data_IF_480154604716
#
_entry.id   IF_480154604716
#
_cell.length_a   1.000
_cell.length_b   1.000
_cell.length_c   1.000
_cell.angle_alpha   90.00
_cell.angle_beta   90.00
_cell.angle_gamma   90.00
#
_symmetry.space_group_name_H-M   'P 1'
#
loop_
_entity.id
_entity.type
_entity.pdbx_description
1 polymer ?
#
# COMPACT_ATOMS: atom_id res chain seq x y z
N UNK A 1 -11.07 11.18 -21.22
CA UNK A 1 -9.89 10.82 -21.35
C UNK A 1 -10.34 9.08 -21.14
N UNK A 2 -9.56 8.28 -22.02
CA UNK A 2 -9.35 6.81 -21.89
C UNK A 2 -8.59 6.41 -20.96
N UNK A 3 -8.44 5.27 -20.29
CA UNK A 3 -7.76 4.67 -19.26
C UNK A 3 -6.61 4.72 -19.43
N UNK A 4 -6.39 4.30 -20.66
CA UNK A 4 -4.77 3.95 -21.38
C UNK A 4 -3.87 5.42 -21.21
N UNK A 5 -4.94 6.42 -21.78
CA UNK A 5 -4.24 7.87 -21.88
C UNK A 5 -4.07 8.30 -20.46
N UNK A 6 -4.92 8.12 -19.52
CA UNK A 6 -5.00 8.09 -17.71
C UNK A 6 -3.20 7.79 -17.58
N UNK A 7 -3.47 6.18 -17.67
CA UNK A 7 -1.75 5.35 -17.50
C UNK A 7 -0.58 6.31 -17.92
N UNK A 8 -1.04 6.45 -18.87
CA UNK A 8 0.04 6.87 -19.59
C UNK A 8 0.84 8.53 -18.55
N UNK A 9 -0.03 9.26 -18.69
CA UNK A 9 0.24 10.25 -18.40
C UNK A 9 0.89 10.36 -16.68
N UNK A 10 0.24 8.89 -15.77
CA UNK A 10 0.88 8.70 -14.57
C UNK A 10 2.58 8.36 -14.77
N UNK A 11 3.04 7.81 -15.89
CA UNK A 11 4.21 7.17 -16.22
C UNK A 11 5.36 8.38 -16.31
N UNK A 12 4.84 9.25 -16.85
CA UNK A 12 5.81 9.80 -18.02
C UNK A 12 6.12 11.23 -17.10
N UNK A 13 6.13 11.42 -15.52
CA UNK A 13 6.18 12.86 -14.59
C UNK A 13 7.23 12.35 -13.99
N UNK A 14 8.82 12.88 -14.67
CA UNK A 14 10.25 12.93 -14.02
C UNK A 14 10.12 13.77 -12.75
N UNK A 15 11.18 13.73 -12.05
CA UNK A 15 11.26 14.29 -10.59
C UNK A 15 11.64 15.56 -10.12
N UNK A 16 11.14 16.19 -10.84
CA UNK A 16 11.65 18.04 -10.82
C UNK A 16 10.46 19.16 -10.84
N UNK A 17 9.40 18.99 -10.20
CA UNK A 17 8.43 19.98 -9.49
C UNK A 17 7.88 19.91 -8.11
N UNK A 18 8.29 20.95 -7.74
CA UNK A 18 7.46 21.07 -6.39
C UNK A 18 6.08 21.80 -6.17
N UNK A 19 5.23 21.48 -7.17
CA UNK A 19 3.95 21.69 -6.89
C UNK A 19 3.23 20.30 -6.26
N UNK A 20 2.30 20.50 -5.19
CA UNK A 20 0.99 19.64 -5.29
C UNK A 20 -0.14 18.23 -6.26
N UNK A 21 0.47 17.33 -6.22
CA UNK A 21 0.28 16.73 -6.98
C UNK A 21 -1.55 16.91 -7.31
N UNK A 22 -1.71 17.48 -8.53
CA UNK A 22 -3.13 17.84 -9.39
C UNK A 22 -4.28 17.07 -9.36
N UNK A 23 -5.31 16.86 -8.37
CA UNK A 23 -6.07 15.49 -8.04
C UNK A 23 -6.78 15.74 -9.71
N UNK A 24 -6.67 14.81 -10.77
CA UNK A 24 -7.21 15.08 -11.93
C UNK A 24 -8.66 14.08 -11.74
N UNK A 25 -9.77 15.22 -11.20
CA UNK A 25 -11.40 14.27 -11.11
C UNK A 25 -11.54 13.27 -12.39
N UNK A 26 -11.44 12.08 -12.48
CA UNK A 26 -11.28 11.55 -13.55
C UNK A 26 -12.96 10.65 -13.85
N UNK A 27 -14.13 11.26 -13.37
CA UNK A 27 -15.65 10.63 -13.66
C UNK A 27 -16.37 9.94 -13.28
N UNK A 28 -15.51 9.01 -12.66
CA UNK A 28 -15.91 7.87 -11.30
C UNK A 28 -16.15 8.43 -10.11
N UNK A 29 -17.42 9.67 -10.00
CA UNK A 29 -17.77 10.26 -8.82
C UNK A 29 -17.82 9.38 -7.19
N UNK A 30 -16.63 9.73 -6.63
CA UNK A 30 -16.50 8.94 -5.19
C UNK A 30 -16.06 7.64 -5.13
N UNK A 31 -15.75 7.19 -6.15
CA UNK A 31 -15.76 5.44 -6.02
C UNK A 31 -14.38 5.28 -6.13
N UNK A 32 -13.63 6.42 -6.78
CA UNK A 32 -11.89 6.03 -7.15
C UNK A 32 -11.12 7.52 -6.99
N UNK A 33 -9.63 7.42 -6.17
CA UNK A 33 -9.25 8.59 -5.84
C UNK A 33 -7.72 8.18 -6.62
N UNK A 34 -7.19 8.95 -7.09
CA UNK A 34 -5.76 8.69 -7.84
C UNK A 34 -4.66 9.63 -7.68
N UNK A 35 -3.51 9.73 -7.41
CA UNK A 35 -2.52 10.09 -6.87
C UNK A 35 -1.31 9.94 -7.53
N UNK A 36 -0.24 10.75 -8.21
CA UNK A 36 1.10 10.94 -8.50
C UNK A 36 1.72 11.19 -7.20
N UNK A 37 2.66 9.99 -6.76
CA UNK A 37 3.35 9.89 -5.75
C UNK A 37 4.06 8.54 -5.35
N UNK A 38 5.59 8.43 -4.99
CA UNK A 38 6.19 7.53 -4.39
C UNK A 38 4.76 6.41 -3.16
N UNK A 39 5.10 5.26 -2.94
CA UNK A 39 4.36 4.71 -1.95
C UNK A 39 4.20 5.41 -0.62
N UNK A 40 5.29 5.77 -0.20
CA UNK A 40 5.82 6.20 1.24
C UNK A 40 5.09 7.86 0.94
N UNK A 41 5.06 8.62 0.37
CA UNK A 41 4.57 9.83 -0.24
C UNK A 41 3.02 9.66 0.04
N UNK A 42 2.27 8.61 -0.54
CA UNK A 42 0.77 8.59 -1.09
C UNK A 42 0.57 8.53 0.72
N UNK A 43 0.94 7.46 0.99
CA UNK A 43 0.52 7.09 2.82
C UNK A 43 0.60 7.84 3.40
N UNK A 44 1.55 8.84 4.15
CA UNK A 44 1.68 10.08 4.22
C UNK A 44 0.91 11.30 3.93
N UNK A 45 -0.12 11.07 2.58
CA UNK A 45 -0.87 12.00 2.77
C UNK A 45 -1.95 11.15 2.70
N UNK A 46 -2.07 10.34 3.67
CA UNK A 46 -3.38 9.70 3.91
C UNK A 46 -4.01 8.59 2.88
N UNK A 47 -3.21 8.18 1.87
CA UNK A 47 -4.16 7.66 0.90
C UNK A 47 -4.59 5.46 1.58
N UNK A 48 -3.85 5.34 2.88
CA UNK A 48 -4.87 3.93 3.05
C UNK A 48 -5.33 4.83 4.77
N UNK A 49 -6.13 5.34 4.95
CA UNK A 49 -6.39 5.77 6.06
C UNK A 49 -7.81 4.98 5.96
N UNK A 50 -8.31 4.57 6.87
CA UNK A 50 -9.71 3.98 6.83
C UNK A 50 -10.07 2.81 5.67
N UNK A 51 -8.50 2.09 4.76
CA UNK A 51 -8.66 1.50 4.12
C UNK A 51 -8.65 0.07 4.91
N UNK A 52 -9.80 -1.33 4.58
CA UNK A 52 -9.75 -2.28 4.68
C UNK A 52 -9.02 -3.46 4.85
N UNK A 53 -8.76 -3.18 3.07
CA UNK A 53 -7.77 -3.84 2.53
C UNK A 53 -6.40 -2.75 1.65
N UNK A 54 -5.35 -3.29 1.65
CA UNK A 54 -4.01 -2.53 1.05
C UNK A 54 -3.52 -3.37 -0.05
N UNK A 55 -3.52 -3.34 -1.50
CA UNK A 55 -2.90 -3.84 -2.59
C UNK A 55 -1.68 -3.14 -2.34
N UNK A 56 -0.73 -4.00 -2.67
CA UNK A 56 0.41 -3.54 -3.11
C UNK A 56 1.56 -4.87 -4.25
N UNK A 57 1.97 -3.97 -5.07
CA UNK A 57 2.65 -4.54 -6.26
C UNK A 57 3.70 -3.71 -6.40
N UNK A 58 4.72 -3.96 -5.62
CA UNK A 58 5.79 -3.22 -5.73
C UNK A 58 7.13 -3.58 -6.53
N UNK A 59 7.99 -2.47 -7.30
CA UNK A 59 9.11 -3.18 -7.53
C UNK A 59 9.43 -4.59 -7.10
N UNK A 60 10.64 -5.25 -8.11
CA UNK A 60 11.48 -6.42 -7.25
C UNK A 60 12.06 -6.14 -6.36
N UNK A 61 12.68 -4.53 -5.82
CA UNK A 61 13.52 -4.58 -4.80
C UNK A 61 12.10 -4.72 -3.18
N UNK A 62 11.02 -4.78 -3.26
CA UNK A 62 10.08 -4.98 -1.96
C UNK A 62 9.52 -3.69 -1.92
N UNK A 63 8.81 -3.64 -0.80
CA UNK A 63 7.95 -2.54 -0.45
C UNK A 63 9.01 -1.41 0.27
N UNK A 64 8.47 -0.06 0.02
CA UNK A 64 9.41 0.63 0.32
C UNK A 64 9.40 1.01 2.16
N UNK A 65 10.89 1.35 2.65
CA UNK A 65 11.03 0.82 4.25
C UNK A 65 10.15 1.31 5.03
N UNK A 66 9.08 2.87 4.85
CA UNK A 66 8.62 3.31 5.52
C UNK A 66 7.26 2.79 5.43
N UNK A 67 6.59 1.98 4.70
CA UNK A 67 5.28 1.27 4.04
C UNK A 67 5.63 0.48 4.90
N UNK A 68 6.34 -0.58 4.93
CA UNK A 68 6.76 -1.58 5.44
C UNK A 68 7.05 -1.02 7.12
N UNK A 69 7.45 -0.74 7.44
CA UNK A 69 7.53 0.00 8.78
C UNK A 69 5.69 0.66 9.61
N UNK A 70 5.35 1.63 8.52
CA UNK A 70 3.52 1.57 8.93
C UNK A 70 2.71 0.14 9.39
N UNK A 71 2.78 -0.78 8.60
CA UNK A 71 2.44 -2.10 8.95
C UNK A 71 2.99 -2.99 9.72
N UNK A 72 3.74 -3.01 10.13
CA UNK A 72 4.45 -3.68 11.27
C UNK A 72 4.40 -2.58 12.62
N UNK A 73 3.52 -1.49 12.10
CA UNK A 73 3.09 -1.05 13.74
C UNK A 73 2.22 -1.48 14.17
N UNK A 74 1.88 -2.36 16.15
CA UNK A 74 0.69 -2.20 16.32
C UNK A 74 -0.58 -1.47 15.78
N UNK A 75 -1.96 -1.88 16.18
CA UNK A 75 -3.33 -1.26 15.87
C UNK A 75 -3.61 -0.34 17.17
N UNK A 76 -3.55 1.26 17.36
CA UNK A 76 -3.68 1.99 18.42
C UNK A 76 -5.09 2.22 17.94
N UNK A 77 -5.73 1.53 19.23
CA UNK A 77 -7.54 1.88 19.33
C UNK A 77 -7.75 3.25 19.58
N UNK A 78 -6.86 3.98 19.93
CA UNK A 78 -7.29 5.40 20.48
C UNK A 78 -7.43 6.37 19.02
N UNK A 79 -6.58 5.96 18.13
CA UNK A 79 -6.81 6.93 16.45
C UNK A 79 -8.26 6.29 16.31
N UNK A 80 -8.80 7.48 15.39
CA UNK A 80 -10.11 7.57 14.84
C UNK A 80 -10.31 6.97 13.56
N UNK A 81 -11.04 6.01 12.88
CA UNK A 81 -11.59 5.97 12.00
C UNK A 81 -11.47 6.81 11.31
N UNK A 82 -10.93 7.37 9.92
CA UNK A 82 -11.41 8.29 8.95
C UNK A 82 -10.17 7.94 7.44
N UNK A 83 -10.99 8.11 6.50
CA UNK A 83 -10.69 8.55 5.20
C UNK A 83 -9.89 9.28 5.04
N UNK A 84 -10.12 10.43 5.32
CA UNK A 84 -9.65 12.19 5.28
C UNK A 84 -8.69 12.28 6.92
N UNK A 85 -7.12 12.57 5.96
CA UNK A 85 -6.02 13.01 6.84
C UNK A 85 -6.73 14.47 7.75
N UNK A 86 -7.42 15.25 6.94
CA UNK A 86 -7.83 16.54 8.31
C UNK A 86 -8.31 16.10 8.96
N UNK A 87 -9.63 14.91 9.12
CA UNK A 87 -10.24 14.82 10.52
C UNK A 87 -9.19 13.99 11.37
N UNK A 88 -8.34 13.56 11.13
CA UNK A 88 -7.37 13.49 12.37
C UNK A 88 -7.08 14.48 13.43
N UNK A 89 -6.72 13.95 14.55
CA UNK A 89 -6.19 15.24 15.86
C UNK A 89 -4.91 14.51 16.24
N UNK A 90 -4.43 15.52 16.81
CA UNK A 90 -2.63 15.45 17.34
C UNK A 90 -1.90 15.78 15.36
N UNK A 91 -0.21 15.52 16.18
CA UNK A 91 1.04 15.54 15.20
C UNK A 91 0.96 14.38 14.03
N UNK A 92 1.37 14.39 12.91
CA UNK A 92 1.39 13.99 11.88
C UNK A 92 2.55 12.52 12.34
N UNK A 93 3.46 12.79 13.57
CA UNK A 93 4.52 11.69 13.54
C UNK A 93 3.49 10.21 14.48
N UNK A 94 2.40 10.99 15.59
CA UNK A 94 1.41 10.29 15.95
C UNK A 94 0.73 9.26 15.04
N UNK A 95 0.71 9.81 14.34
CA UNK A 95 -0.43 9.05 13.22
C UNK A 95 -0.18 7.87 12.93
N UNK A 96 -0.99 6.61 12.72
CA UNK A 96 -0.53 5.08 12.26
C UNK A 96 -1.36 4.96 11.09
N UNK A 97 -0.72 5.59 9.71
CA UNK A 97 -1.39 5.40 8.27
C UNK A 97 -1.81 4.23 8.17
N UNK A 98 -1.81 3.22 8.56
CA UNK A 98 -2.25 2.03 8.13
C UNK A 98 -3.49 1.37 9.45
N UNK A 99 -3.54 2.07 10.34
CA UNK A 99 -4.05 1.39 11.38
C UNK A 99 -5.39 0.65 11.25
N UNK A 100 -6.46 1.06 10.17
CA UNK A 100 -7.23 0.18 9.54
C UNK A 100 -7.66 -0.99 8.94
N UNK A 101 -6.32 -1.27 8.26
CA UNK A 101 -5.60 -2.17 7.49
C UNK A 101 -5.82 -3.85 7.97
N UNK A 102 -6.46 -4.37 7.57
CA UNK A 102 -6.80 -5.35 8.21
C UNK A 102 -6.40 -6.70 7.12
N UNK A 103 -6.38 -6.51 6.23
CA UNK A 103 -6.03 -7.48 4.54
C UNK A 103 -4.88 -6.74 3.73
N UNK A 104 -4.07 -7.37 3.77
CA UNK A 104 -2.76 -7.09 2.65
C UNK A 104 -2.53 -8.24 1.17
N UNK A 105 -3.09 -7.46 0.14
CA UNK A 105 -2.74 -8.56 -0.91
C UNK A 105 -1.48 -8.15 -1.59
N UNK A 106 -0.33 -8.91 -1.35
CA UNK A 106 0.72 -8.60 -2.06
C UNK A 106 0.74 -9.14 -3.03
N UNK A 107 1.62 -8.40 -4.75
CA UNK A 107 1.47 -9.14 -5.36
C UNK A 107 3.20 -8.60 -5.88
N UNK A 108 3.75 -10.01 -6.05
CA UNK A 108 5.25 -9.86 -6.54
C UNK A 108 6.04 -10.55 -7.37
N UNK A 109 7.04 -10.12 -7.96
CA UNK A 109 7.28 -10.58 -9.40
C UNK A 109 9.31 -10.88 -8.34
N UNK A 110 9.19 -11.07 -7.67
CA UNK A 110 10.80 -10.67 -6.72
C UNK A 110 10.53 -11.78 -5.33
N UNK A 111 10.75 -13.27 -5.31
CA UNK A 111 10.75 -13.67 -4.67
C UNK A 111 11.41 -13.55 -3.40
N UNK A 112 12.56 -12.72 -3.44
CA UNK A 112 13.75 -12.68 -2.41
C UNK A 112 13.14 -11.77 -1.75
N UNK A 113 13.07 -10.40 -2.05
CA UNK A 113 12.11 -9.05 -1.86
C UNK A 113 10.42 -9.60 -0.49
N UNK A 114 9.82 -10.48 -1.72
CA UNK A 114 8.52 -11.04 -0.60
C UNK A 114 9.12 -12.04 0.47
N UNK A 115 10.29 -12.56 0.18
CA UNK A 115 10.33 -13.44 1.82
C UNK A 115 10.62 -12.50 2.90
N UNK A 116 11.55 -11.22 2.54
CA UNK A 116 12.38 -10.70 3.70
C UNK A 116 10.94 -10.02 3.91
N UNK A 117 9.84 -9.25 3.20
CA UNK A 117 8.54 -8.15 3.82
C UNK A 117 7.82 -9.40 4.09
N UNK A 118 7.68 -10.32 4.33
CA UNK A 118 7.09 -11.42 4.55
C UNK A 118 7.39 -11.72 6.24
N UNK A 119 8.93 -11.71 6.42
CA UNK A 119 8.77 -12.33 7.40
C UNK A 119 9.18 -11.03 8.52
N UNK A 120 9.32 -9.54 8.28
CA UNK A 120 8.95 -8.38 8.62
C UNK A 120 7.43 -8.37 9.29
N UNK A 121 7.09 -8.66 8.73
CA UNK A 121 5.05 -8.42 8.54
C UNK A 121 4.84 -9.55 9.85
N UNK A 122 5.17 -10.75 9.64
CA UNK A 122 4.67 -11.97 10.24
C UNK A 122 5.70 -11.80 11.88
N UNK A 123 6.95 -11.88 12.04
CA UNK A 123 7.61 -11.27 13.17
C UNK A 123 7.47 -9.84 13.90
N UNK A 124 6.54 -8.52 13.49
CA UNK A 124 6.17 -7.41 14.16
C UNK A 124 5.11 -8.15 15.20
N UNK A 125 5.11 -7.05 15.98
CA UNK A 125 3.81 -7.12 16.64
C UNK A 125 2.68 -6.68 16.79
N UNK A 126 2.67 -6.63 15.10
CA UNK A 126 1.37 -6.02 14.21
C UNK A 126 0.09 -6.96 14.24
N UNK A 127 0.22 -8.86 14.37
CA UNK A 127 -0.56 -9.41 14.51
C UNK A 127 -0.73 -10.31 13.24
N UNK A 128 0.24 -9.70 12.05
CA UNK A 128 -0.19 -10.30 10.49
C UNK A 128 -0.05 -11.38 10.35
N UNK A 129 -0.80 -12.27 9.90
CA UNK A 129 -0.24 -13.64 9.53
C UNK A 129 -0.59 -13.78 8.10
N UNK A 130 0.01 -14.74 7.67
CA UNK A 130 0.30 -15.18 6.19
C UNK A 130 -1.70 -16.36 6.06
N UNK A 131 -2.72 -16.01 5.73
CA UNK A 131 -3.20 -16.58 4.91
C UNK A 131 -3.49 -17.65 3.62
N UNK A 132 -2.61 -17.51 2.98
CA UNK A 132 -1.96 -18.24 1.68
C UNK A 132 -1.67 -17.28 0.81
N UNK A 133 -0.03 -18.03 0.41
CA UNK A 133 0.40 -17.28 -1.11
C UNK A 133 0.80 -18.33 -2.10
N UNK A 134 0.27 -17.66 -3.46
CA UNK A 134 0.22 -18.95 -4.65
C UNK A 134 0.73 -17.92 -5.34
N UNK A 135 1.93 -19.26 -6.16
CA UNK A 135 2.65 -18.77 -7.08
C UNK A 135 2.12 -18.62 -8.75
N UNK A 136 2.73 -18.33 -9.80
CA UNK A 136 1.77 -18.35 -10.94
C UNK A 136 2.79 -17.98 -11.80
N UNK A 137 2.73 -18.60 -12.76
CA UNK A 137 3.99 -18.98 -14.13
C UNK A 137 3.28 -17.72 -15.20
N UNK A 138 3.36 -16.26 -15.48
CA UNK A 138 2.90 -15.70 -16.34
C UNK A 138 3.94 -15.87 -17.75
N UNK A 139 5.03 -16.19 -17.11
CA UNK A 139 5.58 -16.43 -18.24
C UNK A 139 6.89 -17.79 -17.98
N UNK A 140 6.23 -18.71 -19.35
CA UNK A 140 6.65 -19.84 -19.30
C UNK A 140 8.15 -19.59 -20.03
N UNK A 141 8.95 -20.45 -19.43
CA UNK A 141 10.35 -20.55 -19.93
C UNK A 141 11.29 -19.47 -20.00
N UNK A 142 10.78 -18.56 -18.38
CA UNK A 142 12.00 -17.85 -17.20
C UNK A 142 11.78 -18.17 -16.37
N UNK A 143 12.94 -18.00 -16.02
CA UNK A 143 12.81 -18.22 -14.11
C UNK A 143 12.06 -17.08 -13.31
N UNK A 144 10.78 -16.56 -13.75
CA UNK A 144 9.99 -15.83 -13.32
C UNK A 144 8.85 -16.40 -12.84
N UNK A 145 8.73 -15.78 -11.32
CA UNK A 145 7.46 -16.37 -10.65
C UNK A 145 6.62 -15.26 -10.29
N UNK A 146 5.77 -14.95 -10.50
CA UNK A 146 4.39 -13.92 -9.66
C UNK A 146 3.90 -14.88 -8.39
N UNK A 147 4.02 -13.93 -7.62
CA UNK A 147 3.16 -14.36 -6.68
C UNK A 147 2.05 -13.51 -5.66
N UNK A 148 1.00 -14.22 -5.63
CA UNK A 148 0.28 -13.31 -4.63
C UNK A 148 -0.03 -13.93 -3.10
N UNK A 149 0.92 -12.55 -2.16
CA UNK A 149 0.34 -13.60 -0.59
C UNK A 149 -0.48 -12.52 -0.30
N UNK A 150 -1.49 -13.11 0.55
CA UNK A 150 -2.77 -12.37 1.21
C UNK A 150 -2.05 -12.98 3.06
N UNK A 151 -2.21 -11.76 3.60
CA UNK A 151 -1.95 -11.46 4.83
C UNK A 151 -3.36 -10.85 5.51
N UNK A 152 -3.80 -11.64 6.62
CA UNK A 152 -4.56 -10.77 7.80
C UNK A 152 -3.93 -10.50 8.87
N UNK A 153 -5.00 -9.65 9.68
CA UNK A 153 -4.80 -9.10 11.25
C UNK A 153 -5.99 -8.71 11.82
N UNK A 154 -6.41 -9.34 12.79
CA UNK A 154 -7.17 -8.89 13.65
C UNK A 154 -6.95 -7.51 14.29
N UNK A 155 -7.78 -7.16 14.33
CA UNK A 155 -7.47 -5.27 15.01
C UNK A 155 -8.36 -5.30 15.94
N UNK A 156 -9.21 -6.54 16.59
CA UNK A 156 -10.12 -6.16 17.88
C UNK A 156 -10.16 -7.33 18.75
N UNK A 157 -9.30 -7.82 18.80
CA UNK A 157 -8.59 -9.20 19.75
C UNK A 157 -7.96 -8.36 21.17
#
# INVERSE_FOLDING_TARGET
MTMKELMQSMMDEDDNNMNPPAYTDLGVKGKARYMVASATKALYEGQALGANVLIVDPPRKGLEEEVLTQLCKPHNPNQDYVEDPVLLQGPNHAIHWTNDVQIIIYVSCGFDALARDCDKLLTASAGWELESSTGYILFPGTNHVETVAIFKRDIFS
#
